data_IF_764142020200
#
_entry.id   IF_764142020200
#
_cell.length_a   1.000
_cell.length_b   1.000
_cell.length_c   1.000
_cell.angle_alpha   90.00
_cell.angle_beta   90.00
_cell.angle_gamma   90.00
#
_symmetry.space_group_name_H-M   'P 1'
#
loop_
_entity.id
_entity.type
_entity.pdbx_description
1 polymer ?
#
# COMPACT_ATOMS: atom_id res chain seq x y z
N UNK A 1 -5.85 7.40 -9.25
CA UNK A 1 -5.09 6.19 -8.41
C UNK A 1 -3.66 6.88 -7.90
N UNK A 2 -3.72 6.65 -6.51
CA UNK A 2 -2.26 6.82 -5.79
C UNK A 2 -1.09 5.96 -6.95
N UNK A 3 -0.01 5.79 -7.14
CA UNK A 3 0.97 5.22 -8.01
C UNK A 3 2.40 6.14 -7.55
N UNK A 4 2.76 4.53 -6.85
CA UNK A 4 4.27 4.99 -5.82
C UNK A 4 4.99 4.19 -7.21
N UNK A 5 5.92 4.51 -7.51
CA UNK A 5 7.04 3.84 -8.08
C UNK A 5 8.79 4.20 -7.86
N UNK A 6 9.56 2.94 -8.39
CA UNK A 6 10.84 3.06 -8.35
C UNK A 6 11.27 2.48 -9.98
N UNK A 7 11.90 3.77 -10.07
CA UNK A 7 12.77 3.34 -12.09
C UNK A 7 13.99 2.23 -11.48
N UNK A 8 13.90 1.95 -12.48
CA UNK A 8 15.19 0.73 -12.64
C UNK A 8 15.88 1.08 -13.73
N UNK A 9 16.78 1.95 -13.30
CA UNK A 9 18.00 2.56 -14.54
C UNK A 9 18.89 1.51 -14.88
N UNK A 10 19.07 0.68 -14.09
CA UNK A 10 20.48 -0.40 -14.22
C UNK A 10 19.55 -1.54 -13.45
N UNK A 11 19.59 -2.77 -14.34
CA UNK A 11 19.01 -4.36 -13.54
C UNK A 11 20.09 -4.85 -12.93
N UNK A 12 19.44 -5.01 -11.40
CA UNK A 12 20.59 -5.89 -10.74
C UNK A 12 21.19 -6.96 -11.32
N UNK A 13 21.62 -7.95 -10.63
CA UNK A 13 22.68 -9.00 -11.04
C UNK A 13 21.91 -10.15 -9.56
N UNK A 14 21.32 -11.32 -9.32
CA UNK A 14 21.06 -12.07 -8.89
C UNK A 14 22.23 -13.39 -9.13
N UNK A 15 22.95 -14.29 -8.48
CA UNK A 15 23.72 -15.59 -8.50
C UNK A 15 24.29 -15.28 -9.70
N UNK A 16 24.83 -14.14 -9.48
CA UNK A 16 25.89 -13.57 -11.02
C UNK A 16 25.47 -13.47 -12.33
N UNK A 17 24.11 -13.85 -12.62
CA UNK A 17 23.63 -13.38 -13.72
C UNK A 17 22.74 -11.95 -13.79
N UNK A 18 22.76 -11.23 -15.37
CA UNK A 18 22.26 -9.88 -14.99
C UNK A 18 20.41 -10.63 -15.19
N UNK A 19 20.00 -9.79 -14.21
CA UNK A 19 18.46 -10.08 -14.59
C UNK A 19 17.58 -9.48 -15.52
N UNK A 20 16.49 -10.17 -15.78
CA UNK A 20 15.38 -10.03 -16.77
C UNK A 20 14.02 -8.93 -15.65
N UNK A 21 13.07 -8.79 -16.39
CA UNK A 21 12.19 -8.21 -15.67
C UNK A 21 11.29 -9.18 -14.64
N UNK A 22 11.15 -10.06 -15.24
CA UNK A 22 10.48 -11.28 -14.64
C UNK A 22 11.27 -11.82 -13.42
N UNK A 23 12.45 -12.08 -13.45
CA UNK A 23 13.21 -12.40 -12.34
C UNK A 23 13.34 -11.43 -11.11
N UNK A 24 13.33 -10.14 -11.90
CA UNK A 24 13.59 -9.38 -11.27
C UNK A 24 12.29 -8.90 -10.39
N UNK A 25 11.36 -8.63 -11.11
CA UNK A 25 9.37 -9.21 -10.29
C UNK A 25 10.15 -9.85 -9.51
N UNK A 26 10.25 -11.66 -9.70
CA UNK A 26 9.41 -12.23 -8.96
C UNK A 26 10.43 -12.28 -7.69
N UNK A 27 12.13 -11.85 -7.62
CA UNK A 27 12.86 -11.35 -6.57
C UNK A 27 12.15 -9.97 -5.55
N UNK A 28 11.48 -9.30 -6.03
CA UNK A 28 10.67 -8.65 -5.18
C UNK A 28 9.32 -8.92 -4.01
N UNK A 29 8.32 -9.71 -5.55
CA UNK A 29 7.75 -10.98 -4.96
C UNK A 29 7.77 -11.71 -3.52
N UNK A 30 9.25 -12.43 -4.16
CA UNK A 30 9.48 -13.48 -2.92
C UNK A 30 9.68 -12.89 -1.87
N UNK A 31 10.79 -11.82 -2.27
CA UNK A 31 10.93 -10.52 -0.52
C UNK A 31 10.05 -9.52 -0.20
N UNK A 32 8.60 -9.68 -0.60
CA UNK A 32 7.58 -8.83 -0.10
C UNK A 32 7.52 -8.47 0.99
N UNK A 33 7.20 -9.39 2.12
CA UNK A 33 6.91 -9.48 3.38
C UNK A 33 7.99 -8.31 4.04
N UNK A 34 9.29 -9.02 3.47
CA UNK A 34 10.19 -8.29 4.49
C UNK A 34 10.69 -6.67 3.87
N UNK A 35 10.33 -6.34 2.55
CA UNK A 35 10.24 -5.03 1.74
C UNK A 35 9.16 -4.12 2.62
N UNK A 36 8.46 -4.97 3.01
CA UNK A 36 7.10 -3.95 2.86
C UNK A 36 6.71 -3.37 4.48
N UNK A 37 7.79 -4.16 4.97
CA UNK A 37 8.04 -3.65 6.49
C UNK A 37 8.04 -2.21 6.85
N UNK A 38 7.73 -1.87 7.77
CA UNK A 38 8.34 -0.20 8.24
C UNK A 38 7.52 0.54 9.81
N UNK A 39 8.48 1.43 9.55
CA UNK A 39 8.40 2.39 10.85
C UNK A 39 7.94 3.76 10.31
N UNK A 40 6.67 4.86 10.94
CA UNK A 40 6.53 6.03 10.61
C UNK A 40 6.73 6.74 11.88
N UNK A 41 7.15 8.18 11.80
CA UNK A 41 6.79 9.09 12.80
C UNK A 41 6.36 10.63 12.40
N UNK A 42 5.05 10.94 12.49
CA UNK A 42 4.71 12.57 11.87
C UNK A 42 3.67 12.90 13.07
N UNK A 43 3.60 14.40 12.74
CA UNK A 43 2.98 15.34 13.53
C UNK A 43 1.80 15.24 13.04
N UNK A 44 1.00 14.81 14.21
CA UNK A 44 -0.70 14.69 14.25
C UNK A 44 -1.52 16.02 13.09
N UNK A 45 -2.48 15.51 11.84
CA UNK A 45 -2.63 17.07 11.36
C UNK A 45 -3.35 18.19 11.99
N UNK A 46 -3.94 17.75 13.31
CA UNK A 46 -4.85 18.48 14.60
C UNK A 46 -4.87 18.43 15.82
N UNK A 47 -3.56 17.84 15.75
CA UNK A 47 -3.08 18.24 17.52
C UNK A 47 -1.46 18.38 17.31
N UNK A 48 -0.94 19.19 18.47
CA UNK A 48 0.28 18.81 18.71
C UNK A 48 1.27 17.64 19.38
N UNK A 49 1.07 16.56 18.65
CA UNK A 49 1.38 15.39 19.02
C UNK A 49 2.06 14.98 17.86
N UNK A 50 3.19 13.91 18.36
CA UNK A 50 3.92 13.44 17.18
C UNK A 50 3.01 11.59 17.47
N UNK A 51 2.26 11.30 16.39
CA UNK A 51 2.33 9.66 16.22
C UNK A 51 2.79 8.90 15.44
N UNK A 52 3.68 7.82 16.58
CA UNK A 52 4.74 6.46 15.74
C UNK A 52 3.64 5.54 15.54
N UNK A 53 3.79 5.14 14.77
CA UNK A 53 3.63 3.68 14.00
C UNK A 53 4.25 2.76 13.30
N UNK A 54 4.24 1.23 13.08
CA UNK A 54 4.72 0.18 13.09
C UNK A 54 3.66 -0.42 12.01
N UNK A 55 4.64 -1.39 10.83
CA UNK A 55 3.79 -2.01 10.16
C UNK A 55 4.25 -3.00 9.40
N UNK A 56 3.77 -4.63 9.65
CA UNK A 56 4.55 -5.92 8.73
C UNK A 56 3.27 -6.34 8.12
N UNK A 57 3.73 -7.29 6.86
CA UNK A 57 3.09 -8.29 6.36
C UNK A 57 2.96 -9.58 6.91
N UNK A 58 2.40 -10.30 7.35
CA UNK A 58 2.31 -11.79 8.29
C UNK A 58 1.39 -12.78 7.37
N UNK A 59 1.92 -14.10 7.05
CA UNK A 59 0.68 -15.07 6.91
C UNK A 59 -0.27 -15.30 7.71
N UNK A 60 -1.84 -15.54 7.41
CA UNK A 60 -3.24 -15.20 8.25
C UNK A 60 -3.94 -15.98 7.45
N UNK A 61 -4.72 -16.46 8.26
CA UNK A 61 -4.82 -17.39 9.89
C UNK A 61 -4.59 -18.61 10.05
N UNK A 62 -3.89 -19.23 11.01
CA UNK A 62 -3.94 -20.60 11.63
C UNK A 62 -2.96 -21.59 10.88
N UNK A 63 -2.46 -20.66 9.19
CA UNK A 63 -1.64 -21.59 8.66
C UNK A 63 -0.83 -21.20 8.08
N UNK A 64 -0.07 -20.61 8.85
CA UNK A 64 1.32 -19.57 8.42
C UNK A 64 2.34 -20.43 7.05
N UNK A 65 2.57 -21.67 7.40
CA UNK A 65 3.67 -22.32 6.33
C UNK A 65 2.48 -22.43 5.43
N UNK A 66 0.95 -23.08 5.19
CA UNK A 66 0.34 -23.22 3.98
C UNK A 66 0.52 -21.81 3.18
N UNK A 67 0.01 -20.63 4.17
CA UNK A 67 -0.08 -19.02 3.45
C UNK A 67 1.22 -18.81 2.43
N UNK A 68 2.72 -19.13 3.09
CA UNK A 68 3.33 -18.68 2.92
C UNK A 68 3.92 -19.68 1.31
N UNK A 69 3.48 -21.34 1.42
CA UNK A 69 3.14 -22.22 0.72
C UNK A 69 2.76 -21.38 -0.64
N UNK A 70 1.41 -20.73 -0.52
CA UNK A 70 0.62 -20.86 -1.44
C UNK A 70 1.31 -19.26 -2.18
N UNK A 71 2.09 -18.27 -1.32
CA UNK A 71 2.52 -17.31 -1.85
C UNK A 71 3.93 -17.43 -2.52
N UNK A 72 4.58 -18.19 -2.28
CA UNK A 72 5.85 -18.61 -2.97
C UNK A 72 5.23 -19.34 -4.18
N UNK A 73 4.35 -20.36 -4.55
CA UNK A 73 4.31 -20.87 -5.94
C UNK A 73 2.90 -20.45 -6.18
N UNK A 74 3.01 -18.75 -5.82
CA UNK A 74 1.92 -18.01 -6.76
C UNK A 74 0.54 -18.90 -7.11
N UNK A 75 0.41 -19.51 -6.00
CA UNK A 75 -1.27 -19.93 -6.55
C UNK A 75 -2.59 -19.34 -6.79
N UNK A 76 -2.33 -17.90 -6.34
CA UNK A 76 -3.39 -17.13 -5.55
C UNK A 76 -3.75 -17.61 -4.76
N UNK A 77 -4.57 -16.74 -3.89
CA UNK A 77 -5.12 -16.73 -2.57
C UNK A 77 -4.63 -16.83 -1.36
N UNK A 78 -3.58 -16.91 -1.60
CA UNK A 78 -2.55 -16.15 -0.05
C UNK A 78 -3.37 -15.02 0.71
N UNK A 79 -3.21 -15.48 1.90
CA UNK A 79 -4.10 -14.17 2.91
C UNK A 79 -2.90 -13.93 4.12
N UNK A 80 -2.89 -12.55 4.10
CA UNK A 80 -1.70 -11.85 4.87
C UNK A 80 -2.72 -11.01 5.63
N UNK A 81 -2.35 -10.87 6.82
CA UNK A 81 -2.42 -9.91 7.87
C UNK A 81 -1.36 -8.72 7.99
N UNK A 82 -1.79 -7.33 7.73
CA UNK A 82 -1.02 -6.08 8.13
C UNK A 82 -1.08 -6.10 9.49
N UNK A 83 -0.26 -6.27 10.18
CA UNK A 83 -0.21 -6.00 11.70
C UNK A 83 0.37 -4.64 11.98
N UNK A 84 -0.34 -3.88 12.19
CA UNK A 84 -0.01 -2.23 12.17
C UNK A 84 -0.14 -2.29 13.70
N UNK A 85 1.08 -1.44 14.39
CA UNK A 85 1.65 -1.16 15.79
C UNK A 85 1.79 0.27 15.95
N UNK A 86 2.11 0.65 17.35
CA UNK A 86 2.61 1.88 17.82
C UNK A 86 2.41 2.18 19.25
N UNK A 87 2.29 3.69 19.56
CA UNK A 87 2.12 4.08 20.99
C UNK A 87 1.15 4.00 21.44
N UNK A 88 -0.03 4.13 22.81
CA UNK A 88 -0.76 4.60 23.33
C UNK A 88 -2.09 4.68 21.64
N UNK A 89 -1.71 5.53 21.41
CA UNK A 89 -3.08 6.19 20.51
C UNK A 89 -2.80 5.23 18.86
N UNK A 90 -1.77 4.65 18.43
CA UNK A 90 -1.80 3.78 16.96
C UNK A 90 -1.51 2.36 17.79
N UNK A 91 -1.49 2.18 19.01
CA UNK A 91 -2.25 0.75 19.45
C UNK A 91 -4.29 0.70 19.60
N UNK A 92 -4.46 2.07 19.84
CA UNK A 92 -6.24 2.26 19.56
C UNK A 92 -6.44 2.58 17.95
N UNK A 93 -5.11 3.21 17.46
CA UNK A 93 -5.69 3.42 15.47
C UNK A 93 -4.99 2.31 14.47
N UNK A 94 -4.03 1.45 15.13
CA UNK A 94 -3.37 0.54 14.26
C UNK A 94 -4.52 -0.37 14.24
N UNK A 95 -5.84 -0.59 13.38
CA UNK A 95 -6.31 -2.03 12.91
C UNK A 95 -5.76 -2.98 12.35
N UNK A 96 -5.46 -3.74 13.29
CA UNK A 96 -4.28 -5.31 11.78
C UNK A 96 -5.94 -5.77 11.13
N UNK A 97 -5.59 -6.09 9.49
CA UNK A 97 -6.77 -6.70 9.08
C UNK A 97 -5.73 -7.34 8.20
N UNK A 98 -7.07 -8.13 7.21
CA UNK A 98 -6.59 -9.00 6.50
C UNK A 98 -6.41 -9.13 4.87
N UNK A 99 -5.61 -9.07 3.94
CA UNK A 99 -5.25 -8.90 2.31
C UNK A 99 -5.60 -10.42 1.75
N UNK A 100 -6.03 -10.59 1.12
CA UNK A 100 -6.46 -11.33 0.06
C UNK A 100 -5.34 -11.50 -1.35
N UNK A 101 -4.13 -12.20 -1.84
CA UNK A 101 -3.77 -12.56 -3.04
C UNK A 101 -5.24 -12.59 -4.04
N UNK A 102 -6.13 -11.79 -4.25
CA UNK A 102 -7.28 -11.57 -5.30
C UNK A 102 -7.05 -12.24 -7.05
N UNK A 103 -6.06 -11.56 -7.18
CA UNK A 103 -5.10 -11.98 -8.62
C UNK A 103 -3.94 -11.58 -8.63
N UNK A 104 -3.25 -12.53 -9.56
CA UNK A 104 -2.04 -12.86 -10.00
C UNK A 104 -1.90 -13.21 -11.52
N UNK A 105 -0.24 -12.31 -11.42
CA UNK A 105 0.00 -12.51 -13.13
C UNK A 105 1.61 -12.30 -13.31
N UNK A 106 2.05 -12.92 -14.16
CA UNK A 106 3.76 -12.77 -14.51
C UNK A 106 4.54 -11.34 -14.25
N UNK A 107 3.49 -10.43 -14.23
CA UNK A 107 4.13 -8.98 -14.24
C UNK A 107 3.46 -7.80 -13.04
N UNK A 108 2.35 -8.58 -12.37
CA UNK A 108 1.58 -7.86 -11.61
C UNK A 108 1.20 -9.09 -10.61
N UNK A 109 0.12 -8.26 -9.11
CA UNK A 109 -0.13 -9.19 -8.14
C UNK A 109 -1.19 -8.25 -7.70
N UNK A 110 -2.32 -7.96 -7.11
CA UNK A 110 -3.45 -7.64 -6.49
C UNK A 110 -3.58 -8.08 -5.34
N UNK A 111 -3.57 -7.25 -4.22
CA UNK A 111 -4.18 -7.44 -2.53
C UNK A 111 -5.30 -6.49 -2.93
N UNK A 112 -6.85 -7.39 -1.75
CA UNK A 112 -7.66 -7.17 -1.59
C UNK A 112 -7.95 -7.28 -0.18
N UNK A 113 -8.06 -5.96 0.34
CA UNK A 113 -9.00 -6.04 1.92
C UNK A 113 -9.89 -7.14 1.85
N UNK A 114 -9.69 -7.93 2.72
CA UNK A 114 -10.70 -8.83 3.46
C UNK A 114 -11.35 -8.83 4.85
N UNK A 115 -12.36 -8.65 4.80
CA UNK A 115 -13.07 -8.75 6.34
C UNK A 115 -12.60 -10.45 7.04
N UNK A 116 -12.43 -10.44 8.23
CA UNK A 116 -11.73 -11.98 9.36
C UNK A 116 -12.28 -11.71 10.47
N UNK A 117 -13.08 -12.47 11.14
CA UNK A 117 -13.30 -12.48 12.37
C UNK A 117 -12.08 -11.86 13.83
N UNK A 118 -11.01 -12.51 13.37
CA UNK A 118 -9.87 -12.61 14.24
C UNK A 118 -9.10 -10.58 13.64
N UNK A 119 -9.04 -10.44 12.49
CA UNK A 119 -8.46 -8.89 12.34
C UNK A 119 -9.52 -8.04 11.86
N UNK A 120 -10.84 -7.90 12.20
CA UNK A 120 -12.14 -7.15 11.59
C UNK A 120 -11.74 -6.50 10.31
N UNK A 121 -12.12 -5.44 9.70
CA UNK A 121 -11.66 -4.56 8.73
C UNK A 121 -10.10 -3.85 9.22
N UNK A 122 -9.32 -4.13 8.01
CA UNK A 122 -8.71 -2.64 8.08
C UNK A 122 -9.17 -1.37 8.08
N UNK A 123 -8.62 0.15 8.24
CA UNK A 123 -9.02 1.06 8.07
C UNK A 123 -8.82 1.47 6.34
N UNK A 124 -7.73 1.03 5.88
CA UNK A 124 -7.76 0.88 4.52
C UNK A 124 -8.79 -0.36 3.81
N UNK A 125 -9.44 -0.12 3.11
CA UNK A 125 -10.23 -0.51 1.97
C UNK A 125 -9.86 -0.39 0.63
N UNK A 126 -9.97 -1.56 0.00
CA UNK A 126 -9.67 -1.26 -1.60
C UNK A 126 -8.92 -2.87 -1.93
N UNK A 127 -8.60 -2.37 -3.41
CA UNK A 127 -7.65 -2.94 -4.12
C UNK A 127 -6.31 -2.19 -4.28
N UNK A 128 -4.86 -3.04 -4.34
CA UNK A 128 -3.79 -2.42 -4.34
C UNK A 128 -3.20 -3.39 -5.31
N UNK A 129 -2.69 -3.02 -6.16
CA UNK A 129 -2.04 -3.64 -7.62
C UNK A 129 -0.53 -3.04 -7.04
N UNK A 130 0.34 -4.22 -7.15
CA UNK A 130 1.62 -4.10 -7.34
C UNK A 130 2.29 -4.74 -8.53
N UNK A 131 3.37 -4.07 -9.05
CA UNK A 131 3.81 -5.30 -10.51
C UNK A 131 5.24 -4.23 -11.12
N UNK A 132 5.47 -4.97 -12.37
CA UNK A 132 6.77 -4.19 -12.99
C UNK A 132 6.07 -3.97 -14.46
N UNK A 133 6.28 -2.81 -14.82
CA UNK A 133 6.01 -2.39 -16.17
C UNK A 133 6.87 -1.64 -16.80
N UNK A 134 7.37 -1.41 -17.97
CA UNK A 134 7.53 -0.26 -19.04
C UNK A 134 7.48 1.28 -19.18
N UNK A 135 8.32 2.05 -18.58
CA UNK A 135 7.52 3.48 -18.37
C UNK A 135 7.89 4.06 -20.09
N UNK A 136 7.08 5.35 -20.37
CA UNK A 136 7.38 6.18 -21.95
C UNK A 136 9.37 5.78 -22.57
N UNK A 137 10.12 6.16 -21.73
CA UNK A 137 11.40 5.88 -22.03
C UNK A 137 11.51 4.74 -22.00
N UNK A 138 11.22 3.29 -22.07
CA UNK A 138 11.48 2.25 -21.70
C UNK A 138 12.19 1.50 -21.15
N UNK A 139 12.31 2.17 -19.67
CA UNK A 139 12.70 1.84 -18.35
C UNK A 139 11.77 0.97 -17.53
N UNK A 140 12.13 -0.13 -17.01
CA UNK A 140 11.28 -0.91 -15.93
C UNK A 140 11.18 -0.22 -14.61
N UNK A 141 10.00 0.03 -14.28
CA UNK A 141 9.37 0.26 -12.90
C UNK A 141 8.67 -0.65 -12.35
N UNK A 142 9.43 -0.96 -10.87
CA UNK A 142 8.38 -1.51 -10.36
C UNK A 142 7.33 -0.36 -9.07
N UNK A 143 6.15 -1.14 -9.11
CA UNK A 143 4.89 -0.20 -9.12
C UNK A 143 4.15 -0.60 -7.66
N UNK A 144 3.49 0.42 -6.63
CA UNK A 144 2.20 0.25 -6.32
C UNK A 144 1.18 1.02 -6.70
N UNK A 145 0.13 0.82 -6.15
CA UNK A 145 -1.06 1.63 -7.37
C UNK A 145 -2.34 1.05 -6.66
N UNK A 146 -3.03 2.34 -6.12
CA UNK A 146 -4.31 1.71 -5.49
C UNK A 146 -5.18 3.00 -5.38
N UNK A 147 -6.20 2.32 -4.47
CA UNK A 147 -7.73 3.95 -4.48
C UNK A 147 -7.69 3.29 -2.90
N UNK A 148 -7.42 4.00 -1.74
CA UNK A 148 -7.47 4.15 -0.43
C UNK A 148 -8.92 4.69 -0.18
N UNK A 149 -9.42 3.85 0.46
CA UNK A 149 -10.78 4.32 1.25
C UNK A 149 -10.59 3.82 2.44
N UNK A 150 -10.70 5.06 2.97
CA UNK A 150 -10.44 5.34 4.56
C UNK A 150 -11.70 5.35 5.81
N UNK A 151 -12.14 4.18 6.43
CA UNK A 151 -12.79 3.93 7.29
C UNK A 151 -12.36 3.87 8.98
N UNK A 152 -12.10 5.20 9.61
CA UNK A 152 -11.65 5.15 10.64
C UNK A 152 -13.11 4.79 11.73
N UNK A 153 -13.18 3.89 12.92
CA UNK A 153 -13.60 3.43 14.13
C UNK A 153 -14.21 4.71 14.28
N UNK A 154 -15.39 4.85 14.90
CA UNK A 154 -16.26 5.88 14.84
C UNK A 154 -15.57 6.18 16.76
N UNK A 155 -14.96 5.63 17.27
CA UNK A 155 -14.31 5.62 18.91
C UNK A 155 -13.24 6.99 18.27
N UNK A 156 -12.74 6.84 17.21
CA UNK A 156 -11.35 7.47 17.09
C UNK A 156 -11.63 8.41 16.16
N UNK A 157 -12.52 8.37 15.71
CA UNK A 157 -13.53 9.79 14.91
C UNK A 157 -13.94 10.63 15.47
N UNK A 158 -14.37 10.07 16.77
CA UNK A 158 -14.89 10.98 17.81
C UNK A 158 -13.78 11.60 19.13
N UNK A 159 -12.67 11.38 19.00
CA UNK A 159 -11.82 11.84 20.02
C UNK A 159 -10.80 12.84 19.14
N UNK A 160 -10.59 12.51 17.60
CA UNK A 160 -9.38 13.35 16.73
C UNK A 160 -10.27 14.04 15.59
N UNK A 161 -11.78 14.01 15.59
CA UNK A 161 -12.27 14.73 14.48
C UNK A 161 -11.75 13.85 13.27
N UNK A 162 -13.49 13.31 12.47
CA UNK A 162 -13.26 12.31 11.05
C UNK A 162 -12.60 12.50 9.93
N UNK A 163 -12.46 14.37 9.69
CA UNK A 163 -11.59 14.83 8.83
C UNK A 163 -10.06 14.63 9.16
N UNK A 164 -9.46 14.95 10.72
CA UNK A 164 -8.62 15.14 10.77
C UNK A 164 -8.06 13.58 10.74
N UNK A 165 -8.51 12.13 11.46
CA UNK A 165 -8.19 11.00 11.56
C UNK A 165 -8.24 10.46 10.08
N UNK A 166 -8.98 11.08 8.96
CA UNK A 166 -8.41 10.65 7.69
C UNK A 166 -7.08 10.95 7.37
N UNK A 167 -7.07 12.30 7.14
CA UNK A 167 -5.53 12.73 6.68
C UNK A 167 -4.93 11.47 7.71
N UNK A 168 -4.19 11.62 8.84
CA UNK A 168 -3.72 11.28 9.67
C UNK A 168 -3.53 9.85 9.03
N UNK A 169 -4.09 8.93 8.88
CA UNK A 169 -4.39 7.59 7.91
C UNK A 169 -3.90 8.04 6.63
N UNK A 170 -4.02 8.69 5.86
CA UNK A 170 -3.50 8.75 4.71
C UNK A 170 -2.19 9.06 4.31
N UNK A 171 -1.88 9.86 5.68
CA UNK A 171 0.31 10.01 6.07
C UNK A 171 0.17 8.56 6.46
N UNK A 172 -0.27 7.34 7.27
CA UNK A 172 0.15 6.69 7.20
C UNK A 172 0.74 5.55 5.94
N UNK A 173 -0.73 5.95 4.88
CA UNK A 173 -0.25 4.99 3.99
C UNK A 173 0.76 5.35 2.88
N UNK A 174 1.03 6.48 2.52
CA UNK A 174 1.96 7.53 2.04
C UNK A 174 3.20 6.95 2.28
N UNK A 175 3.32 6.69 4.02
CA UNK A 175 4.46 6.31 4.51
C UNK A 175 4.72 4.73 3.95
N UNK A 176 3.70 4.09 4.20
CA UNK A 176 3.87 2.82 3.94
C UNK A 176 4.57 2.76 2.58
N UNK A 177 3.72 2.76 1.81
CA UNK A 177 3.95 2.71 -0.16
C UNK A 177 5.53 3.51 -0.08
N UNK A 178 6.09 4.93 -0.02
CA UNK A 178 7.40 5.34 0.53
C UNK A 178 8.63 4.12 0.70
N UNK A 179 7.97 3.65 1.72
CA UNK A 179 9.04 3.21 2.52
C UNK A 179 9.30 1.49 1.04
N UNK A 180 7.92 0.96 0.95
CA UNK A 180 8.13 -0.06 -0.19
C UNK A 180 9.56 0.44 -1.16
N UNK A 181 8.99 1.68 -1.71
CA UNK A 181 9.11 2.36 -2.77
C UNK A 181 11.44 2.34 -2.30
N UNK A 182 11.33 2.57 -0.86
CA UNK A 182 12.85 2.67 -0.64
C UNK A 182 13.49 1.40 -0.40
N UNK A 183 12.56 0.74 0.35
CA UNK A 183 13.29 -0.66 0.19
C UNK A 183 13.09 -1.76 -0.72
N UNK A 184 12.68 -1.49 -1.92
CA UNK A 184 12.82 -1.94 -3.16
C UNK A 184 14.32 -1.22 -3.50
N UNK A 185 14.23 -0.11 -3.91
CA UNK A 185 15.35 0.58 -3.93
C UNK A 185 16.67 0.26 -3.58
N UNK A 186 17.03 -0.04 -2.50
CA UNK A 186 18.15 -0.81 -1.56
C UNK A 186 18.57 -2.04 -1.98
N UNK A 187 17.22 -3.29 -1.95
CA UNK A 187 17.40 -4.36 -2.73
C UNK A 187 17.76 -4.27 -4.15
N UNK A 188 17.28 -3.77 -4.83
CA UNK A 188 18.01 -3.68 -6.10
C UNK A 188 19.54 -3.58 -6.48
N UNK A 189 19.75 -1.95 -5.68
CA UNK A 189 20.91 -1.34 -5.31
C UNK A 189 22.00 -2.39 -4.86
N UNK A 190 21.47 -2.75 -3.78
CA UNK A 190 22.35 -4.43 -3.09
C UNK A 190 22.57 -5.21 -3.95
N UNK A 191 22.36 -5.26 -4.68
CA UNK A 191 22.19 -6.26 -5.87
C UNK A 191 23.15 -6.08 -7.29
N UNK A 192 23.39 -4.73 -7.57
CA UNK A 192 24.45 -3.89 -8.27
C UNK A 192 23.83 -3.11 -9.23
N UNK A 193 22.09 -3.10 -9.18
CA UNK A 193 21.71 -2.50 -10.09
C UNK A 193 21.55 -0.71 -9.63
N UNK A 194 20.97 -0.13 -10.35
CA UNK A 194 20.60 1.21 -10.28
C UNK A 194 19.31 1.91 -10.13
N UNK A 195 18.54 2.54 -9.50
CA UNK A 195 17.16 2.88 -9.09
C UNK A 195 16.97 4.39 -9.10
N UNK A 196 16.20 4.93 -9.78
CA UNK A 196 15.30 6.30 -9.44
C UNK A 196 13.88 6.18 -8.74
N UNK A 197 13.85 6.96 -7.21
CA UNK A 197 12.95 6.90 -6.62
C UNK A 197 11.71 8.25 -7.27
N UNK A 198 10.58 7.52 -7.98
CA UNK A 198 9.91 8.55 -8.84
C UNK A 198 8.97 9.08 -7.37
N UNK A 199 8.92 10.52 -8.04
CA UNK A 199 7.91 11.44 -6.88
C UNK A 199 6.40 10.44 -7.23
N UNK A 200 5.51 10.15 -6.23
CA UNK A 200 4.47 9.47 -6.04
C UNK A 200 3.55 10.82 -6.77
N UNK A 201 2.22 9.76 -7.77
CA UNK A 201 1.19 10.40 -8.24
C UNK A 201 0.09 10.06 -7.14
N UNK A 202 -0.34 11.15 -6.50
CA UNK A 202 -0.99 11.17 -5.45
C UNK A 202 -2.94 11.55 -5.70
N UNK A 203 -3.85 10.51 -6.63
CA UNK A 203 -4.62 11.10 -6.95
C UNK A 203 -5.89 10.50 -5.91
N UNK A 204 -6.08 10.76 -4.72
CA UNK A 204 -6.81 10.83 -3.64
C UNK A 204 -8.45 11.14 -4.64
N UNK A 205 -9.90 9.93 -3.91
CA UNK A 205 -11.12 10.12 -4.22
C UNK A 205 -11.97 10.81 -3.16
N UNK A 206 -12.26 12.00 -3.38
CA UNK A 206 -13.48 12.35 -2.35
C UNK A 206 -14.52 11.45 -2.73
N UNK A 207 -14.60 10.65 -1.63
CA UNK A 207 -16.25 9.21 -1.91
C UNK A 207 -17.31 10.35 -1.96
N UNK A 208 -17.59 11.21 -0.88
CA UNK A 208 -18.59 12.03 -0.90
C UNK A 208 -19.47 12.53 -2.08
N UNK A 209 -18.17 13.43 -2.79
CA UNK A 209 -18.46 13.81 -4.29
C UNK A 209 -18.54 12.42 -5.19
N UNK A 210 -17.67 11.83 -5.32
CA UNK A 210 -18.03 10.26 -5.99
C UNK A 210 -19.52 9.86 -5.62
N UNK A 211 -19.75 9.73 -4.40
CA UNK A 211 -21.33 8.30 -4.32
C UNK A 211 -22.35 10.10 -4.42
N UNK A 212 -22.45 11.32 -4.40
CA UNK A 212 -23.69 11.97 -4.80
C UNK A 212 -23.51 12.50 -6.35
N UNK A 213 -22.51 11.79 -7.31
CA UNK A 213 -22.87 11.97 -8.66
C UNK A 213 -22.56 10.60 -8.78
N UNK A 214 -22.19 9.73 -8.18
CA UNK A 214 -22.60 8.22 -8.64
C UNK A 214 -24.44 8.05 -8.62
N UNK A 215 -24.58 8.08 -7.43
CA UNK A 215 -25.82 8.18 -7.27
C UNK A 215 -27.14 9.32 -7.85
N UNK A 216 -26.66 10.30 -8.67
CA UNK A 216 -27.21 10.76 -9.76
C UNK A 216 -27.96 10.28 -10.90
N UNK A 217 -28.15 11.30 -12.05
CA UNK A 217 -29.02 10.83 -13.21
C UNK A 217 -27.31 10.99 -14.24
N UNK A 218 -26.43 11.49 -13.96
CA UNK A 218 -25.30 12.14 -14.25
C UNK A 218 -24.32 10.86 -14.40
N UNK A 219 -23.78 10.64 -15.51
CA UNK A 219 -22.49 10.08 -15.66
C UNK A 219 -21.59 9.90 -14.84
N UNK A 220 -20.65 9.31 -14.55
CA UNK A 220 -19.72 9.69 -13.58
C UNK A 220 -18.20 9.56 -14.68
N UNK A 221 -17.74 10.75 -15.06
CA UNK A 221 -16.90 10.65 -15.81
C UNK A 221 -14.98 10.97 -15.10
N UNK A 222 -15.03 10.88 -14.29
CA UNK A 222 -13.98 10.93 -12.65
C UNK A 222 -13.44 9.84 -11.89
N UNK A 223 -12.48 9.13 -11.54
CA UNK A 223 -11.77 8.16 -10.56
C UNK A 223 -10.63 9.07 -9.84
N UNK A 224 -10.19 9.67 -9.03
CA UNK A 224 -9.38 10.05 -8.84
C UNK A 224 -8.93 11.46 -9.37
N UNK A 225 -8.34 12.68 -8.94
CA UNK A 225 -8.46 13.60 -8.92
C UNK A 225 -9.38 14.83 -8.38
N UNK A 226 -9.67 14.90 -7.19
CA UNK A 226 -10.60 15.64 -6.74
C UNK A 226 -9.51 16.40 -5.43
N UNK A 227 -9.27 17.61 -5.56
CA UNK A 227 -8.41 18.62 -4.27
C UNK A 227 -9.35 17.81 -3.35
N UNK A 228 -8.78 17.48 -1.95
CA UNK A 228 -9.16 17.67 -0.92
C UNK A 228 -8.87 18.85 0.40
N UNK A 229 -9.41 20.16 -0.58
CA UNK A 229 -9.16 21.44 0.37
C UNK A 229 -10.72 21.95 0.09
N UNK A 230 -11.55 22.12 1.23
CA UNK A 230 -12.78 22.67 1.74
C UNK A 230 -11.59 24.40 1.19
N UNK A 231 -12.28 24.94 0.98
CA UNK A 231 -12.04 26.53 1.16
C UNK A 231 -13.70 26.65 1.74
N UNK A 232 -13.29 27.24 3.63
CA UNK A 232 -13.91 27.50 4.10
C UNK A 232 -14.45 29.35 3.80
N UNK A 233 -15.59 29.52 3.37
CA UNK A 233 -15.82 30.66 3.46
C UNK A 233 -17.23 31.09 4.93
#
# INVERSE_FOLDING_TARGET
>A
MDYFSVRIDKMPTFGGQLSDAGMLYKKIRDNFLTLSKGTVSFESNCREITIGGNWEFIPYPNQPKEELRRWEKQLGGAIFEIKAGGDFIARTTGDDGAVLESESSQDSWIFTTVFTPESDTQPFSGHRQFGIHKDKEGNYRFFARAIDRVWPKDFISFWNGKECTVLDYLNIADATWNNLMNNVSKFVNGNGGKTTIMPADIKRVNFNIFFKKFRSNKPVNFVGNVDQFKTYN
#
